data_IF_107684896033
#
_entry.id   IF_107684896033
#
_cell.length_a   1.000
_cell.length_b   1.000
_cell.length_c   1.000
_cell.angle_alpha   90.00
_cell.angle_beta   90.00
_cell.angle_gamma   90.00
#
_symmetry.space_group_name_H-M   'P 1'
#
loop_
_entity.id
_entity.type
_entity.pdbx_description
1 polymer ?
#
# COMPACT_ATOMS: atom_id res chain seq x y z
N UNK A 1 -16.16 -3.63 18.51
CA UNK A 1 -15.85 -1.85 18.43
C UNK A 1 -15.98 -1.81 17.07
N UNK A 2 -16.65 -1.25 16.18
CA UNK A 2 -16.86 -0.46 15.40
C UNK A 2 -15.72 0.32 14.55
N UNK A 3 -15.15 -0.06 13.81
CA UNK A 3 -13.70 0.82 13.17
C UNK A 3 -14.64 1.44 12.15
N UNK A 4 -14.66 2.79 12.28
CA UNK A 4 -15.22 3.74 11.57
C UNK A 4 -14.37 4.54 10.41
N UNK A 5 -14.50 3.97 9.45
CA UNK A 5 -13.60 4.23 7.78
C UNK A 5 -13.59 5.92 8.35
N UNK A 6 -12.21 6.88 8.23
CA UNK A 6 -12.21 7.86 7.89
C UNK A 6 -11.71 8.34 6.54
N UNK A 7 -12.01 10.14 6.26
CA UNK A 7 -11.36 10.55 5.31
C UNK A 7 -10.13 11.15 5.73
N UNK A 8 -10.14 11.75 7.17
CA UNK A 8 -9.30 12.67 7.12
C UNK A 8 -7.70 12.38 7.22
N UNK A 9 -7.38 13.76 6.35
CA UNK A 9 -5.98 13.55 6.24
C UNK A 9 -5.23 14.95 6.83
N UNK A 10 -4.24 14.76 7.83
CA UNK A 10 -3.45 15.54 8.15
C UNK A 10 -1.94 15.35 7.52
N UNK A 11 -1.21 17.03 6.97
CA UNK A 11 -0.18 17.11 7.01
C UNK A 11 1.24 17.43 8.06
N UNK A 12 2.32 17.08 8.42
CA UNK A 12 3.16 17.24 8.93
C UNK A 12 3.89 18.31 8.35
N UNK A 13 4.54 19.35 8.83
CA UNK A 13 5.37 20.95 8.86
C UNK A 13 6.64 20.70 9.83
N UNK A 14 7.00 19.82 10.15
CA UNK A 14 7.71 19.72 11.00
C UNK A 14 8.17 19.68 12.81
N UNK A 15 6.82 20.44 12.56
CA UNK A 15 6.83 21.06 14.09
C UNK A 15 5.23 20.49 14.71
N UNK A 16 4.08 20.50 13.99
CA UNK A 16 2.74 20.53 13.93
C UNK A 16 1.96 20.16 13.16
N UNK A 17 0.75 18.91 12.99
CA UNK A 17 -0.13 18.09 12.24
C UNK A 17 -0.81 18.94 11.79
N UNK A 18 -1.32 19.32 11.03
CA UNK A 18 -2.48 20.65 10.20
C UNK A 18 -3.71 19.82 9.44
N UNK A 19 -4.64 19.78 9.60
CA UNK A 19 -6.24 19.14 8.42
C UNK A 19 -5.63 19.62 7.18
N UNK A 20 -5.94 18.63 6.47
CA UNK A 20 -5.78 19.29 4.93
C UNK A 20 -6.77 18.91 4.42
N UNK A 21 -7.22 18.62 2.77
CA UNK A 21 -8.00 17.85 2.20
C UNK A 21 -8.33 16.22 2.12
N UNK A 22 -9.79 15.99 3.06
CA UNK A 22 -10.10 14.82 3.24
C UNK A 22 -10.24 13.86 2.08
N UNK A 23 -9.58 12.38 2.07
CA UNK A 23 -9.70 11.47 0.68
C UNK A 23 -11.36 11.50 0.14
N UNK A 24 -11.71 11.59 -0.91
CA UNK A 24 -12.96 11.42 -1.61
C UNK A 24 -13.85 10.26 -1.06
N UNK A 25 -13.11 9.04 -0.48
CA UNK A 25 -13.66 7.74 -0.08
C UNK A 25 -13.21 7.47 1.37
N UNK A 26 -13.49 7.74 2.48
CA UNK A 26 -13.33 7.04 3.60
C UNK A 26 -13.74 5.85 4.37
N UNK A 27 -11.93 5.65 4.27
CA UNK A 27 -11.49 3.69 4.40
C UNK A 27 -10.50 3.85 5.49
N UNK A 28 -10.29 2.85 5.63
CA UNK A 28 -9.25 2.33 6.21
C UNK A 28 -8.13 0.78 6.14
N UNK A 29 -6.75 0.64 6.79
CA UNK A 29 -6.07 -0.36 6.51
C UNK A 29 -5.88 -0.25 5.28
N UNK A 30 -5.80 1.11 4.56
CA UNK A 30 -5.37 1.61 3.22
C UNK A 30 -3.28 1.23 2.72
N UNK A 31 -3.11 1.05 2.06
CA UNK A 31 -1.43 1.43 1.25
C UNK A 31 -1.46 2.64 1.33
N UNK A 32 -0.60 3.31 1.49
CA UNK A 32 -0.24 4.60 1.31
C UNK A 32 1.36 5.15 1.27
N UNK A 33 1.79 5.67 0.04
CA UNK A 33 2.96 6.39 0.08
C UNK A 33 3.54 7.33 -0.70
N UNK A 34 4.38 8.21 -0.98
CA UNK A 34 4.61 9.27 -1.25
C UNK A 34 5.16 10.69 -0.26
N UNK A 35 5.44 11.60 -0.56
CA UNK A 35 5.75 12.67 0.18
C UNK A 35 4.40 13.87 0.34
N UNK A 36 4.04 14.67 1.03
CA UNK A 36 3.63 15.72 1.71
C UNK A 36 2.99 16.86 0.52
N UNK A 37 3.39 16.29 -0.71
CA UNK A 37 2.84 17.06 -1.49
C UNK A 37 2.68 16.67 -2.33
N UNK A 38 2.92 15.03 -3.04
CA UNK A 38 2.44 14.31 -3.67
C UNK A 38 3.01 12.56 -3.69
N UNK A 39 0.95 12.12 -2.83
CA UNK A 39 1.10 10.65 -2.47
C UNK A 39 -0.13 10.09 -3.37
N UNK A 40 -0.22 8.76 -2.97
CA UNK A 40 -1.05 7.61 -3.25
C UNK A 40 -1.75 6.92 -2.02
N UNK A 41 -2.65 6.91 -1.96
CA UNK A 41 -3.41 5.71 -1.56
C UNK A 41 -4.32 4.79 -1.68
N UNK A 42 -4.02 4.15 -1.68
CA UNK A 42 -4.89 2.68 -2.36
C UNK A 42 -5.42 1.67 -1.82
N UNK A 43 -6.22 0.99 -2.16
CA UNK A 43 -6.78 -0.11 -1.54
C UNK A 43 -7.26 -0.22 -0.01
N UNK A 44 -7.50 -1.19 0.65
CA UNK A 44 -7.65 -0.49 1.85
C UNK A 44 -9.51 -1.06 2.09
N UNK A 45 -9.84 -0.70 2.98
CA UNK A 45 -11.85 -1.47 3.80
C UNK A 45 -12.45 -0.23 3.65
N UNK A 46 -13.69 -0.37 3.24
CA UNK A 46 -14.64 0.93 2.70
C UNK A 46 -15.76 -0.10 3.16
N UNK A 47 -16.21 0.17 4.57
CA UNK A 47 -17.64 -0.20 5.47
C UNK A 47 -16.96 -1.93 5.69
N UNK A 48 -17.52 -2.65 5.61
CA UNK A 48 -17.18 -4.21 5.27
C UNK A 48 -16.32 -5.57 4.36
N UNK A 49 -16.18 -4.49 3.81
CA UNK A 49 -15.28 -4.90 2.13
C UNK A 49 -13.92 -4.57 2.07
N UNK A 50 -13.08 -4.86 1.37
CA UNK A 50 -11.74 -5.07 0.63
C UNK A 50 -12.17 -4.19 -0.76
N UNK A 51 -11.41 -3.14 -1.02
CA UNK A 51 -11.86 -2.12 -1.98
C UNK A 51 -10.39 -2.14 -2.94
N UNK A 52 -10.62 -1.61 -4.06
CA UNK A 52 -9.67 -1.24 -5.51
C UNK A 52 -9.53 0.59 -5.16
N UNK A 53 -10.25 0.87 -4.85
CA UNK A 53 -10.23 2.75 -4.80
C UNK A 53 -8.61 3.30 -4.55
N UNK A 54 -8.36 4.03 -5.32
CA UNK A 54 -6.81 4.51 -5.27
C UNK A 54 -7.38 6.24 -5.53
N UNK A 55 -6.51 6.68 -4.88
CA UNK A 55 -6.41 8.58 -4.36
C UNK A 55 -5.47 9.01 -4.75
N UNK A 56 -5.08 9.66 -5.29
CA UNK A 56 -3.92 10.64 -5.77
C UNK A 56 -4.14 11.92 -4.94
N UNK A 57 -2.94 12.84 -4.42
CA UNK A 57 -2.43 13.41 -3.65
C UNK A 57 -1.60 14.43 -4.19
N UNK A 58 -1.63 16.15 -5.20
CA UNK A 58 -1.23 16.78 -5.54
C UNK A 58 -0.43 18.01 -4.54
N UNK A 59 -0.66 17.82 -3.32
CA UNK A 59 -0.42 18.68 -2.34
C UNK A 59 -1.61 19.64 -1.97
N UNK A 60 -2.58 19.75 -2.81
CA UNK A 60 -3.76 20.24 -2.43
C UNK A 60 -5.20 19.80 -2.28
N UNK A 61 -5.66 18.46 -2.96
CA UNK A 61 -6.75 17.94 -2.82
C UNK A 61 -6.46 16.26 -2.99
N UNK A 62 -7.15 15.88 -2.87
CA UNK A 62 -7.09 14.01 -3.22
C UNK A 62 -8.15 14.19 -4.71
N UNK A 63 -7.88 12.94 -5.44
CA UNK A 63 -8.56 12.89 -6.89
C UNK A 63 -8.75 11.22 -6.94
N UNK A 64 -9.46 10.77 -6.98
CA UNK A 64 -9.93 9.47 -7.72
C UNK A 64 -9.00 9.31 -8.87
N UNK A 65 -8.19 8.23 -9.12
CA UNK A 65 -7.62 7.82 -10.25
C UNK A 65 -8.33 6.18 -10.66
N UNK A 66 -7.18 5.70 -11.58
CA UNK A 66 -6.94 4.38 -11.53
C UNK A 66 -7.25 3.41 -10.91
N UNK A 67 -8.09 2.61 -10.38
CA UNK A 67 -8.15 1.54 -9.14
C UNK A 67 -6.94 0.27 -9.58
N UNK A 68 -6.79 -0.15 -8.63
CA UNK A 68 -5.93 -1.64 -8.47
C UNK A 68 -6.94 -2.63 -9.23
N UNK A 69 -5.90 -3.95 -9.13
CA UNK A 69 -6.93 -5.19 -10.13
C UNK A 69 -7.44 -5.91 -8.80
N UNK A 70 -6.68 -5.79 -8.20
CA UNK A 70 -7.71 -6.77 -6.90
C UNK A 70 -7.68 -6.36 -6.15
N UNK A 71 -9.22 -6.20 -5.04
CA UNK A 71 -9.68 -5.38 -4.06
C UNK A 71 -8.53 -5.95 -2.73
N UNK A 72 -8.31 -5.59 -2.12
CA UNK A 72 -7.71 -6.06 -0.93
C UNK A 72 -7.06 -4.92 0.29
N UNK A 73 -6.94 -5.40 1.63
CA UNK A 73 -6.79 -4.46 2.41
C UNK A 73 -5.74 -4.58 3.04
N UNK A 74 -4.64 -4.09 3.99
CA UNK A 74 -3.95 -4.04 4.43
C UNK A 74 -2.60 -4.44 3.84
N UNK A 75 -2.35 -4.13 2.66
CA UNK A 75 -1.09 -4.35 1.69
C UNK A 75 -0.29 -3.07 2.38
N UNK A 76 1.42 -3.85 2.10
CA UNK A 76 2.80 -2.66 2.30
C UNK A 76 2.94 -1.87 0.56
N UNK A 77 2.60 -0.82 0.90
CA UNK A 77 3.31 -0.01 0.39
C UNK A 77 4.98 0.43 -0.15
N UNK A 78 5.54 0.70 -0.95
CA UNK A 78 6.52 1.11 -1.60
C UNK A 78 6.51 1.98 -2.40
N UNK A 79 6.69 3.63 -2.61
CA UNK A 79 7.09 4.11 -3.73
C UNK A 79 7.37 5.87 -2.99
N UNK A 80 8.15 6.71 -4.00
CA UNK A 80 8.69 7.78 -3.85
C UNK A 80 7.83 9.10 -3.85
N UNK A 81 6.73 8.78 -4.54
CA UNK A 81 5.78 9.83 -5.13
C UNK A 81 4.57 9.13 -5.52
N UNK A 82 3.27 9.76 -6.03
CA UNK A 82 2.20 9.82 -6.68
C UNK A 82 2.03 8.74 -8.40
N UNK A 83 3.76 9.34 -8.66
CA UNK A 83 3.61 8.67 -10.31
C UNK A 83 4.25 7.62 -10.40
N UNK A 84 4.89 6.63 -8.89
CA UNK A 84 5.63 5.14 -9.63
C UNK A 84 5.05 4.92 -7.85
N UNK A 85 4.82 3.35 -7.72
CA UNK A 85 5.41 2.70 -6.83
C UNK A 85 4.61 1.46 -6.70
N UNK A 86 4.62 0.75 -6.07
CA UNK A 86 4.17 -1.24 -5.54
C UNK A 86 3.36 -1.13 -4.65
N UNK A 87 2.50 -1.47 -4.02
CA UNK A 87 1.75 -2.31 -3.06
C UNK A 87 1.85 -4.01 -3.86
N UNK A 88 2.39 -4.22 -2.45
CA UNK A 88 2.44 -5.86 -1.92
C UNK A 88 1.91 -6.83 -1.07
N UNK A 89 1.16 -8.02 -1.13
CA UNK A 89 0.49 -8.56 0.39
C UNK A 89 -1.12 -8.13 0.27
N UNK A 90 -1.33 -8.08 1.50
CA UNK A 90 -2.97 -7.49 1.64
C UNK A 90 -3.76 -9.05 1.90
N UNK A 91 -4.83 -8.45 2.25
CA UNK A 91 -5.92 -9.28 2.75
C UNK A 91 -6.98 -9.37 1.74
N UNK A 92 -7.59 -9.97 0.92
CA UNK A 92 -9.01 -10.21 -0.01
C UNK A 92 -10.15 -11.25 0.55
N UNK A 93 -9.81 -12.71 0.52
CA UNK A 93 -10.92 -13.46 1.85
C UNK A 93 -10.02 -14.57 2.40
N UNK A 94 -8.58 -14.53 2.07
CA UNK A 94 -7.52 -14.82 2.85
C UNK A 94 -6.41 -13.84 2.69
N UNK A 95 -5.09 -13.67 3.53
CA UNK A 95 -3.80 -13.72 3.01
C UNK A 95 -3.54 -13.76 1.59
N UNK A 96 -2.68 -12.88 0.89
CA UNK A 96 -2.32 -12.88 -0.80
C UNK A 96 -0.72 -12.62 -0.80
N UNK A 97 0.05 -13.20 -2.14
CA UNK A 97 1.45 -12.46 -2.27
C UNK A 97 1.45 -11.50 -3.39
N UNK A 98 -0.02 -11.37 -3.65
CA UNK A 98 -0.32 -10.21 -4.82
C UNK A 98 0.70 -8.99 -4.76
N UNK A 99 1.48 -8.74 -5.61
CA UNK A 99 2.23 -7.30 -6.14
C UNK A 99 1.81 -6.30 -7.46
N UNK A 100 1.53 -5.33 -6.91
CA UNK A 100 0.89 -4.70 -8.11
C UNK A 100 1.78 -3.31 -8.31
N UNK A 101 2.24 -3.18 -9.63
CA UNK A 101 3.07 -1.62 -9.38
C UNK A 101 2.20 -1.24 -10.34
N UNK A 102 2.47 0.92 -10.17
CA UNK A 102 1.87 2.04 -10.26
C UNK A 102 2.52 2.80 -11.30
N UNK A 103 2.04 2.90 -12.04
CA UNK A 103 3.04 4.05 -13.38
C UNK A 103 2.68 5.38 -13.54
N UNK A 104 1.55 5.72 -12.49
CA UNK A 104 1.44 7.18 -12.79
C UNK A 104 -0.26 7.25 -13.34
N UNK A 105 -0.49 5.71 -14.21
CA UNK A 105 -1.71 6.22 -15.25
C UNK A 105 -2.73 4.66 -14.28
N UNK A 106 -1.99 3.84 -14.44
CA UNK A 106 -2.56 2.73 -14.06
C UNK A 106 -1.73 1.20 -13.24
N UNK A 107 -2.48 0.32 -12.53
CA UNK A 107 -2.29 -0.42 -11.91
C UNK A 107 -1.34 -1.64 -13.09
N UNK A 108 -0.56 -2.69 -12.98
CA UNK A 108 -0.39 -3.59 -13.35
C UNK A 108 0.24 -4.54 -12.66
N UNK A 109 -0.28 -5.82 -12.63
CA UNK A 109 0.52 -7.42 -11.63
C UNK A 109 1.63 -7.74 -12.07
N UNK A 110 2.56 -7.66 -11.15
CA UNK A 110 4.24 -8.46 -11.26
C UNK A 110 3.69 -9.61 -10.34
N UNK A 111 5.66 -9.69 -10.51
CA UNK A 111 5.91 -10.61 -9.69
C UNK A 111 5.57 -10.86 -8.08
N UNK A 112 5.00 -11.76 -7.36
CA UNK A 112 4.43 -11.48 -6.23
C UNK A 112 5.41 -12.15 -5.57
N UNK A 113 5.12 -11.80 -3.91
CA UNK A 113 5.93 -11.88 -2.79
C UNK A 113 5.93 -13.57 -2.98
N UNK A 114 7.15 -13.97 -2.43
CA UNK A 114 7.79 -15.56 -1.99
C UNK A 114 6.47 -16.31 -0.69
N UNK A 115 6.25 -15.48 0.17
CA UNK A 115 4.64 -15.63 0.72
C UNK A 115 3.85 -14.50 0.87
N UNK A 116 2.98 -15.40 1.17
CA UNK A 116 1.37 -14.39 1.58
C UNK A 116 1.73 -13.75 2.86
N UNK A 117 1.26 -12.05 2.73
CA UNK A 117 1.11 -11.64 3.88
C UNK A 117 -0.01 -10.60 3.79
N UNK A 118 -0.50 -10.40 5.43
CA UNK A 118 -1.05 -9.37 5.86
C UNK A 118 -0.69 -7.93 6.54
N UNK A 119 -0.63 -6.95 6.07
CA UNK A 119 -0.41 -5.68 6.85
C UNK A 119 1.42 -5.91 7.03
N UNK A 120 2.43 -6.58 5.73
CA UNK A 120 3.55 -6.25 5.86
C UNK A 120 4.07 -4.65 6.10
N UNK A 121 4.73 -4.56 6.41
CA UNK A 121 5.62 -2.94 6.37
C UNK A 121 6.63 -2.70 5.18
N UNK A 122 6.68 -1.94 4.70
CA UNK A 122 6.63 -1.02 3.21
C UNK A 122 8.01 -0.42 3.13
N UNK A 123 8.92 0.05 2.51
CA UNK A 123 9.62 0.68 2.06
C UNK A 123 10.35 1.19 0.50
N UNK A 124 10.80 2.01 0.26
CA UNK A 124 11.71 1.99 -1.10
C UNK A 124 10.44 2.88 -1.96
N UNK A 125 11.35 2.44 -3.34
CA UNK A 125 10.62 2.75 -4.50
C UNK A 125 10.18 2.20 -5.82
N UNK A 126 9.90 2.16 -6.17
CA UNK A 126 9.55 1.06 -7.80
C UNK A 126 10.06 0.33 -8.28
N UNK A 127 11.45 0.54 -8.04
CA UNK A 127 13.12 -0.28 -8.75
C UNK A 127 13.61 -0.72 -7.62
N UNK A 128 13.10 -0.17 -6.00
CA UNK A 128 13.67 -0.93 -4.87
C UNK A 128 12.93 -1.11 -4.12
N UNK A 129 12.70 -2.28 -3.11
CA UNK A 129 11.53 -2.16 -2.12
C UNK A 129 11.92 -3.13 -1.26
N UNK A 130 11.57 -2.73 -0.36
CA UNK A 130 11.73 -4.15 0.77
C UNK A 130 9.91 -4.48 1.18
N UNK A 131 9.91 -5.45 1.73
CA UNK A 131 8.57 -5.92 2.56
C UNK A 131 8.86 -6.71 3.70
N UNK A 132 8.84 -6.46 4.66
CA UNK A 132 9.44 -6.84 6.09
C UNK A 132 7.98 -7.37 6.80
N UNK A 133 8.14 -8.24 7.97
CA UNK A 133 7.19 -8.78 8.81
C UNK A 133 5.98 -9.06 8.40
N UNK A 134 4.82 -8.86 9.08
CA UNK A 134 3.16 -8.96 8.91
C UNK A 134 2.54 -10.30 9.17
N UNK A 135 1.63 -10.64 8.54
CA UNK A 135 0.81 -11.80 9.42
C UNK A 135 0.72 -12.86 8.10
N UNK A 136 1.26 -13.79 8.45
CA UNK A 136 0.90 -14.99 7.49
C UNK A 136 -0.11 -15.94 7.55
N UNK A 137 -0.84 -17.11 6.42
CA UNK A 137 -2.05 -17.83 6.68
C UNK A 137 -2.13 -18.35 8.07
N UNK A 138 -2.74 -18.06 8.83
CA UNK A 138 -3.45 -18.85 10.00
C UNK A 138 -3.07 -17.79 11.04
N UNK A 139 -2.71 -15.96 11.05
CA UNK A 139 -2.38 -15.05 11.54
C UNK A 139 -1.17 -15.45 12.08
N UNK A 140 -0.27 -16.02 11.73
CA UNK A 140 0.76 -16.31 12.72
C UNK A 140 1.82 -14.98 12.37
N UNK A 141 2.34 -14.17 13.27
CA UNK A 141 3.29 -13.20 12.55
C UNK A 141 4.65 -13.67 11.94
N UNK A 142 5.55 -13.20 11.31
CA UNK A 142 7.00 -13.46 10.18
C UNK A 142 7.11 -12.44 10.86
N UNK A 143 8.57 -12.73 10.90
CA UNK A 143 10.23 -12.07 10.81
C UNK A 143 11.02 -11.99 9.44
N UNK A 144 10.18 -12.73 8.94
CA UNK A 144 10.89 -12.49 6.97
C UNK A 144 10.40 -11.34 6.29
N UNK A 145 11.60 -10.92 5.40
CA UNK A 145 11.68 -9.51 4.48
C UNK A 145 11.70 -10.72 3.54
N UNK A 146 11.47 -9.34 2.38
CA UNK A 146 11.87 -9.51 0.80
C UNK A 146 11.99 -8.74 0.54
N UNK A 147 13.07 -8.77 -0.83
CA UNK A 147 13.26 -7.62 -1.23
C UNK A 147 12.74 -7.67 -2.62
N UNK A 148 12.29 -6.39 -3.84
CA UNK A 148 11.56 -6.23 -4.59
C UNK A 148 12.88 -6.04 -5.47
N UNK A 149 13.18 -6.27 -6.76
CA UNK A 149 13.89 -5.41 -7.74
C UNK A 149 13.01 -5.30 -8.89
N UNK A 150 13.25 -4.23 -9.94
CA UNK A 150 12.37 -4.24 -10.72
C UNK A 150 13.36 -4.71 -11.97
N UNK A 151 14.89 -4.46 -12.03
CA UNK A 151 15.52 -4.97 -12.86
C UNK A 151 15.71 -6.75 -13.15
N UNK A 152 15.28 -7.30 -12.12
CA UNK A 152 15.27 -9.25 -12.61
C UNK A 152 13.33 -9.41 -12.86
N UNK A 153 12.32 -8.47 -12.29
CA UNK A 153 10.95 -8.45 -11.73
C UNK A 153 10.77 -9.67 -10.74
N UNK A 154 11.62 -9.93 -9.86
CA UNK A 154 11.94 -11.09 -9.27
C UNK A 154 11.66 -10.40 -7.37
N UNK A 155 11.35 -11.47 -6.99
CA UNK A 155 11.56 -10.73 -4.75
C UNK A 155 12.57 -11.91 -4.94
N UNK A 156 13.55 -11.41 -3.73
CA UNK A 156 13.88 -12.46 -3.61
C UNK A 156 14.07 -12.82 -1.90
N UNK A 157 13.80 -13.32 -1.08
CA UNK A 157 13.61 -13.66 0.56
C UNK A 157 14.98 -13.62 1.42
N UNK A 158 15.13 -12.41 2.03
CA UNK A 158 16.49 -12.31 3.18
C UNK A 158 15.95 -13.36 4.42
N UNK A 159 16.53 -14.74 4.04
CA UNK A 159 16.89 -15.28 5.69
C UNK A 159 18.06 -14.42 6.42
N UNK A 160 17.43 -14.07 7.69
CA UNK A 160 18.16 -13.97 8.29
C UNK A 160 18.23 -15.11 9.95
N UNK A 161 19.34 -16.21 9.83
CA UNK A 161 19.97 -17.12 10.27
C UNK A 161 19.81 -16.52 12.09
#
# INVERSE_FOLDING_TARGET
>A
MCIRDRANAELWNGSSWTEVGDLNTARHENAGFGTSTSALSATGRVSTSPSTTTESWNGSAWTEVNDVNTARRGAGPAGADNTSGLIFGGFTTDRVAITEEWNGSGWAEVADMSTTRFRPGGSGSLTSALAAAGQQTGGTPTAASEEWNSTSNSTKTISTD
#
